data_IF_496203745904
#
_entry.id   IF_496203745904
#
_cell.length_a   1.000
_cell.length_b   1.000
_cell.length_c   1.000
_cell.angle_alpha   90.00
_cell.angle_beta   90.00
_cell.angle_gamma   90.00
#
_symmetry.space_group_name_H-M   'P 1'
#
loop_
_entity.id
_entity.type
_entity.pdbx_description
1 polymer ?
2 non-polymer ?
3 non-polymer ?
4 non-polymer ?
5 water ?
#
# COMPACT_ATOMS: atom_id res chain seq x y z
N UNK A 1 11.01 22.18 4.90
CA UNK A 1 10.40 21.75 6.15
C UNK A 1 11.17 20.57 6.74
N UNK A 2 10.79 20.13 7.95
CA UNK A 2 11.70 19.35 8.77
C UNK A 2 10.95 18.32 9.60
N UNK A 3 11.47 17.09 9.63
CA UNK A 3 10.94 16.04 10.48
C UNK A 3 12.04 15.57 11.41
N UNK A 4 11.64 15.03 12.56
CA UNK A 4 12.59 14.45 13.48
C UNK A 4 12.08 13.07 13.89
N UNK A 5 12.98 12.08 13.89
CA UNK A 5 12.65 10.70 14.27
C UNK A 5 13.46 10.41 15.53
N UNK A 6 12.77 10.30 16.67
CA UNK A 6 13.40 10.19 17.98
C UNK A 6 13.14 8.78 18.51
N UNK A 7 14.16 8.15 19.09
CA UNK A 7 13.96 6.74 19.48
C UNK A 7 14.72 6.41 20.76
N UNK A 8 14.24 5.36 21.44
CA UNK A 8 14.96 4.65 22.48
C UNK A 8 15.15 3.23 22.00
N UNK A 9 16.36 2.69 22.15
CA UNK A 9 16.61 1.32 21.72
C UNK A 9 17.64 0.68 22.64
N UNK A 10 17.38 -0.55 23.07
CA UNK A 10 18.29 -1.26 23.98
C UNK A 10 19.25 -2.21 23.29
N UNK A 11 18.87 -2.74 22.12
CA UNK A 11 19.71 -3.67 21.40
C UNK A 11 19.83 -3.33 19.92
N UNK A 12 19.23 -2.22 19.46
CA UNK A 12 19.37 -1.77 18.10
C UNK A 12 18.14 -1.95 17.21
N UNK A 13 17.11 -2.65 17.67
CA UNK A 13 16.01 -2.96 16.75
C UNK A 13 15.16 -1.73 16.46
N UNK A 14 14.74 -1.01 17.49
CA UNK A 14 14.00 0.24 17.26
C UNK A 14 14.88 1.28 16.58
N UNK A 15 16.18 1.27 16.87
CA UNK A 15 17.08 2.18 16.15
C UNK A 15 17.09 1.86 14.66
N UNK A 16 17.15 0.58 14.30
CA UNK A 16 17.11 0.21 12.89
C UNK A 16 15.81 0.67 12.23
N UNK A 17 14.69 0.55 12.94
CA UNK A 17 13.42 1.05 12.42
C UNK A 17 13.50 2.55 12.17
N UNK A 18 14.03 3.27 13.15
CA UNK A 18 14.09 4.73 13.09
C UNK A 18 14.91 5.19 11.89
N UNK A 19 16.04 4.53 11.64
CA UNK A 19 16.88 4.93 10.52
C UNK A 19 16.20 4.68 9.19
N UNK A 20 15.41 3.61 9.11
CA UNK A 20 14.69 3.33 7.87
C UNK A 20 13.55 4.33 7.66
N UNK A 21 12.85 4.72 8.74
CA UNK A 21 11.85 5.78 8.64
C UNK A 21 12.51 7.05 8.11
N UNK A 22 13.65 7.42 8.68
CA UNK A 22 14.36 8.60 8.21
C UNK A 22 14.76 8.51 6.75
N UNK A 23 15.20 7.32 6.31
CA UNK A 23 15.53 7.12 4.91
C UNK A 23 14.33 7.40 4.02
N UNK A 24 13.15 6.95 4.45
CA UNK A 24 11.95 7.21 3.68
C UNK A 24 11.61 8.70 3.62
N UNK A 25 11.78 9.41 4.74
CA UNK A 25 11.55 10.85 4.74
C UNK A 25 12.53 11.55 3.81
N UNK A 26 13.82 11.18 3.90
CA UNK A 26 14.83 11.75 3.00
C UNK A 26 14.46 11.54 1.54
N UNK A 27 13.93 10.35 1.21
CA UNK A 27 13.66 10.00 -0.18
C UNK A 27 12.65 10.94 -0.83
N UNK A 28 11.88 11.68 -0.04
CA UNK A 28 10.91 12.64 -0.56
C UNK A 28 11.38 14.09 -0.39
N UNK A 29 12.68 14.28 -0.13
CA UNK A 29 13.29 15.61 -0.04
C UNK A 29 12.69 16.46 1.07
N UNK A 30 12.39 15.84 2.20
CA UNK A 30 12.08 16.54 3.44
C UNK A 30 13.28 16.37 4.36
N UNK A 31 13.72 17.48 4.95
CA UNK A 31 14.85 17.42 5.89
C UNK A 31 14.47 16.58 7.09
N UNK A 32 15.42 15.77 7.58
CA UNK A 32 15.13 14.88 8.69
C UNK A 32 16.39 14.68 9.52
N UNK A 33 16.21 14.49 10.81
CA UNK A 33 17.29 13.96 11.63
C UNK A 33 16.76 12.80 12.44
N UNK A 34 17.53 11.73 12.47
CA UNK A 34 17.21 10.52 13.23
C UNK A 34 18.13 10.54 14.43
N UNK A 35 17.55 10.57 15.63
CA UNK A 35 18.35 10.89 16.80
C UNK A 35 17.80 10.16 18.02
N UNK A 36 18.70 9.66 18.84
CA UNK A 36 18.31 9.07 20.11
C UNK A 36 17.69 10.12 21.03
N UNK A 37 16.67 9.70 21.79
CA UNK A 37 16.00 10.62 22.72
C UNK A 37 16.99 11.31 23.64
N UNK A 38 18.08 10.62 24.01
CA UNK A 38 19.03 11.18 24.94
C UNK A 38 19.73 12.41 24.37
N UNK A 39 19.94 12.45 23.06
CA UNK A 39 20.72 13.51 22.43
C UNK A 39 19.88 14.65 21.87
N UNK A 40 18.57 14.49 21.79
CA UNK A 40 17.77 15.50 21.09
C UNK A 40 17.62 16.73 21.97
N UNK A 41 17.61 17.89 21.33
CA UNK A 41 17.43 19.17 22.01
C UNK A 41 15.97 19.61 21.91
N UNK A 42 15.52 20.33 22.94
CA UNK A 42 14.17 20.88 22.93
C UNK A 42 13.92 21.69 21.66
N UNK A 43 14.88 22.55 21.29
CA UNK A 43 14.70 23.39 20.10
C UNK A 43 14.53 22.55 18.83
N UNK A 44 15.16 21.37 18.77
CA UNK A 44 15.00 20.54 17.58
C UNK A 44 13.57 20.01 17.46
N UNK A 45 12.93 19.70 18.59
CA UNK A 45 11.52 19.30 18.58
C UNK A 45 10.64 20.48 18.16
N UNK A 46 10.90 21.67 18.74
CA UNK A 46 10.11 22.85 18.40
C UNK A 46 10.21 23.18 16.92
N UNK A 47 11.39 22.98 16.32
CA UNK A 47 11.60 23.34 14.92
C UNK A 47 10.84 22.41 13.97
N UNK A 48 10.60 21.17 14.37
CA UNK A 48 10.11 20.14 13.44
C UNK A 48 8.61 20.29 13.17
N UNK A 49 8.22 20.04 11.91
CA UNK A 49 6.80 19.95 11.54
C UNK A 49 6.21 18.59 11.87
N UNK A 50 7.04 17.54 11.94
CA UNK A 50 6.58 16.18 12.24
C UNK A 50 7.57 15.55 13.20
N UNK A 51 7.04 14.84 14.19
CA UNK A 51 7.86 14.18 15.20
C UNK A 51 7.40 12.73 15.29
N UNK A 52 8.30 11.81 14.94
CA UNK A 52 8.05 10.38 15.10
C UNK A 52 8.82 9.91 16.33
N UNK A 53 8.17 9.12 17.18
CA UNK A 53 8.78 8.68 18.44
C UNK A 53 8.69 7.16 18.52
N UNK A 54 9.81 6.52 18.85
CA UNK A 54 9.86 5.06 18.92
C UNK A 54 10.52 4.56 20.19
N UNK A 55 10.00 3.44 20.69
CA UNK A 55 10.61 2.77 21.84
C UNK A 55 10.32 1.28 21.74
N UNK A 56 11.23 0.47 22.26
CA UNK A 56 10.88 -0.92 22.45
C UNK A 56 9.95 -1.04 23.66
N UNK A 57 9.40 -2.25 23.84
CA UNK A 57 8.49 -2.55 24.94
C UNK A 57 9.26 -3.39 25.96
N UNK A 58 9.36 -2.89 27.19
CA UNK A 58 9.90 -3.65 28.31
C UNK A 58 8.84 -3.72 29.39
N UNK A 59 8.49 -4.94 29.81
CA UNK A 59 7.47 -5.16 30.83
C UNK A 59 6.25 -4.28 30.59
N UNK A 60 5.70 -4.41 29.37
CA UNK A 60 4.39 -3.92 28.96
C UNK A 60 4.32 -2.41 28.83
N UNK A 61 5.46 -1.71 28.81
CA UNK A 61 5.51 -0.26 28.82
C UNK A 61 6.62 0.21 27.88
N UNK A 62 6.58 1.48 27.49
CA UNK A 62 7.80 2.09 26.97
C UNK A 62 8.78 2.22 28.13
N UNK A 63 10.08 2.22 27.83
CA UNK A 63 11.03 2.29 28.93
C UNK A 63 10.93 3.66 29.61
N UNK A 64 11.25 3.67 30.91
CA UNK A 64 11.08 4.88 31.71
C UNK A 64 11.78 6.11 31.16
N UNK A 65 13.02 6.05 30.65
CA UNK A 65 13.61 7.27 30.06
C UNK A 65 12.77 7.85 28.94
N UNK A 66 12.11 7.00 28.13
CA UNK A 66 11.27 7.54 27.07
C UNK A 66 9.96 8.11 27.63
N UNK A 67 9.41 7.47 28.67
CA UNK A 67 8.21 8.03 29.28
C UNK A 67 8.48 9.43 29.81
N UNK A 68 9.63 9.61 30.47
CA UNK A 68 10.02 10.92 30.98
C UNK A 68 10.26 11.89 29.83
N UNK A 69 10.97 11.45 28.79
CA UNK A 69 11.19 12.30 27.63
C UNK A 69 9.87 12.82 27.06
N UNK A 70 8.87 11.93 26.94
CA UNK A 70 7.58 12.34 26.38
C UNK A 70 6.82 13.26 27.33
N UNK A 71 6.79 12.92 28.62
CA UNK A 71 5.97 13.66 29.57
C UNK A 71 6.57 15.03 29.89
N UNK A 72 7.89 15.16 29.80
CA UNK A 72 8.56 16.41 30.13
C UNK A 72 8.99 17.15 28.87
N UNK A 73 9.90 16.56 28.09
CA UNK A 73 10.52 17.30 26.98
C UNK A 73 9.56 17.49 25.82
N UNK A 74 8.89 16.42 25.38
CA UNK A 74 7.99 16.56 24.23
C UNK A 74 6.82 17.49 24.55
N UNK A 75 6.24 17.36 25.75
CA UNK A 75 5.18 18.29 26.14
C UNK A 75 5.69 19.73 26.12
N UNK A 76 6.92 19.95 26.60
CA UNK A 76 7.46 21.30 26.68
C UNK A 76 7.73 21.92 25.31
N UNK A 77 7.81 21.10 24.26
CA UNK A 77 8.08 21.58 22.91
C UNK A 77 6.83 22.15 22.23
N UNK A 78 5.70 22.18 22.90
CA UNK A 78 4.45 22.72 22.36
C UNK A 78 4.11 22.04 21.05
N UNK A 79 3.81 20.74 21.04
CA UNK A 79 3.55 20.03 19.78
C UNK A 79 2.11 20.03 19.32
N UNK A 80 1.23 20.83 19.92
CA UNK A 80 -0.17 20.85 19.52
C UNK A 80 -0.30 21.12 18.03
N UNK A 81 -1.10 20.31 17.35
CA UNK A 81 -1.34 20.47 15.92
C UNK A 81 -0.28 19.88 15.00
N UNK A 82 0.82 19.37 15.55
CA UNK A 82 1.87 18.83 14.71
C UNK A 82 1.57 17.39 14.31
N UNK A 83 2.22 16.97 13.22
CA UNK A 83 2.14 15.59 12.76
C UNK A 83 2.95 14.71 13.70
N UNK A 84 2.33 13.66 14.21
CA UNK A 84 3.06 12.69 14.99
C UNK A 84 3.05 11.30 14.37
N UNK A 85 4.02 10.46 14.77
CA UNK A 85 4.03 9.05 14.37
C UNK A 85 4.66 8.25 15.49
N UNK A 86 4.23 7.00 15.63
CA UNK A 86 4.66 6.17 16.75
C UNK A 86 5.12 4.81 16.23
N UNK A 87 6.21 4.28 16.80
CA UNK A 87 6.75 3.02 16.31
C UNK A 87 7.57 2.33 17.40
N UNK A 88 7.96 1.08 17.11
CA UNK A 88 8.88 0.38 18.00
C UNK A 88 9.00 -1.10 17.75
N UNK A 89 10.05 -1.73 18.27
CA UNK A 89 10.23 -3.18 18.17
C UNK A 89 9.78 -3.81 19.49
N UNK A 90 9.33 -5.07 19.42
CA UNK A 90 8.81 -5.72 20.61
C UNK A 90 8.97 -7.22 20.49
N UNK A 91 8.71 -7.92 21.60
CA UNK A 91 8.89 -9.35 21.64
C UNK A 91 7.62 -10.19 21.69
N UNK A 92 6.55 -9.68 22.28
CA UNK A 92 5.30 -10.45 22.25
C UNK A 92 4.05 -9.63 22.53
N UNK A 93 4.12 -8.68 23.47
CA UNK A 93 2.93 -7.93 23.84
C UNK A 93 2.82 -6.58 23.13
N UNK A 94 3.93 -5.86 22.99
CA UNK A 94 3.97 -4.74 22.05
C UNK A 94 3.18 -3.50 22.39
N UNK A 95 3.08 -3.15 23.67
CA UNK A 95 2.28 -2.00 24.07
C UNK A 95 2.95 -0.66 23.77
N UNK A 96 4.28 -0.59 23.75
CA UNK A 96 4.93 0.72 23.80
C UNK A 96 4.50 1.64 22.66
N UNK A 97 4.47 1.22 21.39
CA UNK A 97 4.08 2.18 20.35
C UNK A 97 2.64 2.62 20.47
N UNK A 98 1.76 1.75 20.99
CA UNK A 98 0.36 2.14 21.23
C UNK A 98 0.32 3.24 22.28
N UNK A 99 1.07 3.04 23.38
CA UNK A 99 1.11 4.02 24.46
C UNK A 99 1.71 5.34 24.01
N UNK A 100 2.74 5.28 23.16
CA UNK A 100 3.33 6.49 22.61
C UNK A 100 2.29 7.26 21.82
N UNK A 101 1.57 6.56 20.92
CA UNK A 101 0.54 7.21 20.12
C UNK A 101 -0.52 7.85 20.99
N UNK A 102 -0.96 7.15 22.04
CA UNK A 102 -1.99 7.70 22.93
C UNK A 102 -1.49 8.97 23.62
N UNK A 103 -0.24 8.96 24.09
CA UNK A 103 0.34 10.15 24.70
C UNK A 103 0.38 11.31 23.71
N UNK A 104 0.79 11.04 22.47
CA UNK A 104 0.85 12.11 21.47
C UNK A 104 -0.54 12.71 21.23
N UNK A 105 -1.57 11.87 21.12
CA UNK A 105 -2.92 12.39 20.91
C UNK A 105 -3.37 13.25 22.08
N UNK A 106 -3.05 12.82 23.31
CA UNK A 106 -3.41 13.58 24.49
C UNK A 106 -2.75 14.95 24.50
N UNK A 107 -1.59 15.06 23.88
CA UNK A 107 -0.79 16.27 23.73
C UNK A 107 -1.29 17.20 22.63
N UNK A 108 -2.30 16.80 21.87
CA UNK A 108 -2.77 17.62 20.76
C UNK A 108 -2.13 17.33 19.43
N UNK A 109 -1.32 16.29 19.31
CA UNK A 109 -0.75 15.94 18.01
C UNK A 109 -1.75 15.13 17.21
N UNK A 110 -1.64 15.22 15.87
CA UNK A 110 -2.38 14.37 14.96
C UNK A 110 -1.48 13.23 14.56
N UNK A 111 -1.76 12.04 15.09
CA UNK A 111 -0.91 10.87 14.90
C UNK A 111 -1.31 10.18 13.61
N UNK A 112 -0.33 9.99 12.73
CA UNK A 112 -0.57 9.30 11.49
C UNK A 112 -0.80 7.81 11.72
N UNK A 113 -1.64 7.24 10.87
CA UNK A 113 -1.61 5.80 10.72
C UNK A 113 -0.56 5.44 9.66
N UNK A 114 0.12 4.29 9.79
CA UNK A 114 -0.04 3.32 10.87
C UNK A 114 0.88 3.59 12.05
N UNK A 115 0.39 3.31 13.25
CA UNK A 115 1.29 3.05 14.39
C UNK A 115 1.99 1.73 14.09
N UNK A 116 3.32 1.76 14.06
CA UNK A 116 4.09 0.67 13.46
C UNK A 116 4.91 -0.07 14.52
N UNK A 117 4.57 -1.32 14.80
CA UNK A 117 5.39 -2.14 15.66
C UNK A 117 5.85 -3.38 14.90
N UNK A 118 7.06 -3.85 15.23
CA UNK A 118 7.70 -4.94 14.50
C UNK A 118 8.33 -5.91 15.49
N UNK A 119 8.02 -7.20 15.34
CA UNK A 119 8.58 -8.20 16.23
C UNK A 119 10.08 -8.39 16.01
N UNK A 120 10.83 -8.38 17.11
CA UNK A 120 12.26 -8.78 17.16
C UNK A 120 13.07 -7.95 16.17
N UNK A 121 14.05 -8.56 15.50
CA UNK A 121 14.92 -7.78 14.62
C UNK A 121 14.24 -7.55 13.29
N UNK A 122 14.14 -6.31 12.83
CA UNK A 122 13.50 -6.04 11.53
C UNK A 122 14.23 -6.75 10.40
N UNK A 123 13.47 -7.51 9.61
CA UNK A 123 13.97 -8.04 8.35
C UNK A 123 14.08 -6.93 7.31
N UNK A 124 14.64 -7.27 6.15
CA UNK A 124 14.65 -6.28 5.06
C UNK A 124 13.24 -5.83 4.70
N UNK A 125 12.29 -6.76 4.65
CA UNK A 125 10.92 -6.36 4.31
C UNK A 125 10.30 -5.52 5.42
N UNK A 126 10.60 -5.84 6.68
CA UNK A 126 10.17 -4.98 7.78
C UNK A 126 10.72 -3.57 7.64
N UNK A 127 11.98 -3.44 7.24
CA UNK A 127 12.56 -2.11 7.08
C UNK A 127 11.91 -1.36 5.92
N UNK A 128 11.41 -2.07 4.91
CA UNK A 128 10.65 -1.42 3.85
C UNK A 128 9.34 -0.86 4.41
N UNK A 129 8.70 -1.57 5.35
CA UNK A 129 7.53 -1.00 6.02
C UNK A 129 7.90 0.31 6.70
N UNK A 130 9.05 0.34 7.38
CA UNK A 130 9.52 1.54 8.05
C UNK A 130 9.76 2.66 7.05
N UNK A 131 10.43 2.35 5.94
CA UNK A 131 10.65 3.35 4.90
C UNK A 131 9.33 3.93 4.40
N UNK A 132 8.31 3.09 4.22
CA UNK A 132 7.00 3.55 3.78
C UNK A 132 6.38 4.51 4.80
N UNK A 133 6.48 4.20 6.09
CA UNK A 133 6.00 5.17 7.08
C UNK A 133 6.71 6.50 6.93
N UNK A 134 8.02 6.50 6.66
CA UNK A 134 8.74 7.74 6.46
C UNK A 134 8.30 8.49 5.22
N UNK A 135 8.09 7.77 4.11
CA UNK A 135 7.54 8.40 2.91
C UNK A 135 6.22 9.06 3.24
N UNK A 136 5.34 8.34 3.96
CA UNK A 136 4.03 8.91 4.31
C UNK A 136 4.18 10.15 5.17
N UNK A 137 5.11 10.14 6.12
CA UNK A 137 5.35 11.32 6.96
C UNK A 137 5.77 12.50 6.09
N UNK A 138 6.71 12.27 5.17
CA UNK A 138 7.16 13.35 4.30
C UNK A 138 6.01 13.90 3.47
N UNK A 139 5.16 13.03 2.94
CA UNK A 139 4.05 13.51 2.11
C UNK A 139 3.07 14.31 2.93
N UNK A 140 2.83 13.91 4.18
CA UNK A 140 1.96 14.66 5.08
C UNK A 140 2.55 16.04 5.37
N UNK A 141 3.86 16.10 5.63
CA UNK A 141 4.53 17.37 5.88
C UNK A 141 4.36 18.29 4.68
N UNK A 142 4.63 17.77 3.47
CA UNK A 142 4.59 18.60 2.28
C UNK A 142 3.16 19.02 1.95
N UNK A 143 2.17 18.20 2.30
CA UNK A 143 0.79 18.56 2.04
C UNK A 143 0.34 19.74 2.90
N UNK A 144 0.96 19.93 4.06
CA UNK A 144 0.62 21.04 4.94
C UNK A 144 1.55 22.23 4.70
N UNK B 1 -19.54 -12.84 23.62
CA UNK B 1 -19.10 -11.69 22.84
C UNK B 1 -18.62 -12.14 21.46
N UNK B 2 -18.87 -11.30 20.45
CA UNK B 2 -18.61 -11.67 19.06
C UNK B 2 -17.76 -10.61 18.39
N UNK B 3 -16.84 -11.07 17.53
CA UNK B 3 -16.10 -10.21 16.63
C UNK B 3 -16.26 -10.74 15.20
N UNK B 4 -16.11 -9.84 14.24
CA UNK B 4 -16.14 -10.22 12.82
C UNK B 4 -14.92 -9.65 12.12
N UNK B 5 -14.27 -10.47 11.30
CA UNK B 5 -13.16 -10.07 10.45
C UNK B 5 -13.62 -10.21 9.01
N UNK B 6 -13.83 -9.08 8.34
CA UNK B 6 -14.33 -9.03 6.96
C UNK B 6 -13.20 -8.58 6.05
N UNK B 7 -13.10 -9.20 4.88
CA UNK B 7 -11.97 -8.91 4.01
C UNK B 7 -12.35 -9.07 2.55
N UNK B 8 -11.50 -8.52 1.69
CA UNK B 8 -11.52 -8.79 0.26
C UNK B 8 -10.06 -8.94 -0.18
N UNK B 9 -9.78 -10.02 -0.91
CA UNK B 9 -8.42 -10.41 -1.22
C UNK B 9 -8.41 -10.95 -2.65
N UNK B 10 -7.48 -10.45 -3.48
CA UNK B 10 -7.44 -10.89 -4.87
C UNK B 10 -6.61 -12.15 -5.05
N UNK B 11 -5.59 -12.35 -4.23
CA UNK B 11 -4.70 -13.50 -4.39
C UNK B 11 -4.46 -14.26 -3.09
N UNK B 12 -5.08 -13.84 -1.99
CA UNK B 12 -4.97 -14.56 -0.74
C UNK B 12 -4.09 -13.92 0.32
N UNK B 13 -3.39 -12.82 0.02
CA UNK B 13 -2.50 -12.24 1.03
C UNK B 13 -3.28 -11.60 2.15
N UNK B 14 -4.27 -10.77 1.81
CA UNK B 14 -5.12 -10.17 2.85
C UNK B 14 -5.96 -11.23 3.55
N UNK B 15 -6.37 -12.27 2.81
CA UNK B 15 -7.10 -13.37 3.44
C UNK B 15 -6.24 -14.05 4.51
N UNK B 16 -4.96 -14.28 4.21
CA UNK B 16 -4.08 -14.89 5.20
C UNK B 16 -3.97 -14.02 6.46
N UNK B 17 -3.89 -12.70 6.28
CA UNK B 17 -3.89 -11.79 7.42
C UNK B 17 -5.19 -11.91 8.21
N UNK B 18 -6.34 -11.93 7.51
CA UNK B 18 -7.63 -12.01 8.19
C UNK B 18 -7.74 -13.26 9.05
N UNK B 19 -7.31 -14.40 8.52
CA UNK B 19 -7.40 -15.66 9.26
C UNK B 19 -6.50 -15.64 10.49
N UNK B 20 -5.34 -14.98 10.40
CA UNK B 20 -4.46 -14.89 11.56
C UNK B 20 -5.01 -13.95 12.61
N UNK B 21 -5.65 -12.85 12.18
CA UNK B 21 -6.34 -11.98 13.14
C UNK B 21 -7.43 -12.76 13.87
N UNK B 22 -8.26 -13.49 13.10
CA UNK B 22 -9.29 -14.29 13.73
C UNK B 22 -8.74 -15.32 14.69
N UNK B 23 -7.60 -15.94 14.33
CA UNK B 23 -6.95 -16.89 15.22
C UNK B 23 -6.55 -16.23 16.54
N UNK B 24 -6.10 -14.97 16.48
CA UNK B 24 -5.75 -14.27 17.70
C UNK B 24 -6.95 -13.96 18.57
N UNK B 25 -8.05 -13.54 17.95
CA UNK B 25 -9.29 -13.31 18.68
C UNK B 25 -9.78 -14.60 19.33
N UNK B 26 -9.75 -15.69 18.56
CA UNK B 26 -10.15 -17.00 19.10
C UNK B 26 -9.30 -17.40 20.30
N UNK B 27 -8.00 -17.11 20.25
CA UNK B 27 -7.10 -17.55 21.32
C UNK B 27 -7.41 -16.89 22.65
N UNK B 28 -8.18 -15.80 22.65
CA UNK B 28 -8.61 -15.15 23.89
C UNK B 28 -10.07 -15.43 24.21
N UNK B 29 -10.64 -16.49 23.62
CA UNK B 29 -11.99 -16.97 23.95
C UNK B 29 -13.06 -15.93 23.60
N UNK B 30 -12.89 -15.27 22.47
CA UNK B 30 -13.91 -14.39 21.89
C UNK B 30 -14.38 -15.05 20.60
N UNK B 31 -15.70 -15.17 20.44
CA UNK B 31 -16.24 -15.79 19.23
C UNK B 31 -15.96 -14.90 18.02
N UNK B 32 -15.59 -15.52 16.91
CA UNK B 32 -15.20 -14.76 15.73
C UNK B 32 -15.58 -15.53 14.47
N UNK B 33 -15.89 -14.78 13.42
CA UNK B 33 -16.02 -15.33 12.07
C UNK B 33 -15.14 -14.51 11.14
N UNK B 34 -14.35 -15.20 10.31
CA UNK B 34 -13.52 -14.59 9.29
C UNK B 34 -14.18 -14.89 7.95
N UNK B 35 -14.57 -13.85 7.22
CA UNK B 35 -15.51 -14.03 6.12
C UNK B 35 -15.22 -13.01 5.04
N UNK B 36 -15.33 -13.44 3.78
CA UNK B 36 -15.23 -12.51 2.67
C UNK B 36 -16.44 -11.58 2.65
N UNK B 37 -16.21 -10.33 2.21
CA UNK B 37 -17.23 -9.30 2.36
C UNK B 37 -18.55 -9.70 1.69
N UNK B 38 -18.48 -10.42 0.58
CA UNK B 38 -19.74 -10.75 -0.11
C UNK B 38 -20.53 -11.85 0.58
N UNK B 39 -20.01 -12.46 1.65
CA UNK B 39 -20.74 -13.47 2.39
C UNK B 39 -21.28 -12.97 3.73
N UNK B 40 -20.90 -11.76 4.16
CA UNK B 40 -21.37 -11.26 5.44
C UNK B 40 -22.82 -10.85 5.34
N UNK B 41 -23.58 -11.07 6.41
CA UNK B 41 -24.94 -10.58 6.53
C UNK B 41 -24.99 -9.39 7.47
N UNK B 42 -25.89 -8.45 7.17
CA UNK B 42 -26.03 -7.27 8.02
C UNK B 42 -26.27 -7.65 9.48
N UNK B 43 -27.01 -8.72 9.70
CA UNK B 43 -27.31 -9.16 11.07
C UNK B 43 -26.05 -9.59 11.80
N UNK B 44 -25.05 -10.10 11.08
CA UNK B 44 -23.81 -10.48 11.74
C UNK B 44 -22.96 -9.27 12.10
N UNK B 45 -23.01 -8.22 11.29
CA UNK B 45 -22.27 -6.99 11.60
C UNK B 45 -22.89 -6.28 12.80
N UNK B 46 -24.22 -6.08 12.78
CA UNK B 46 -24.90 -5.89 14.05
C UNK B 46 -24.61 -7.11 14.91
N UNK B 47 -24.68 -6.96 16.23
CA UNK B 47 -24.38 -8.03 17.19
C UNK B 47 -22.88 -8.12 17.47
N UNK B 48 -22.05 -7.90 16.45
CA UNK B 48 -20.60 -7.95 16.66
C UNK B 48 -20.16 -6.77 17.51
N UNK B 49 -19.38 -7.04 18.56
CA UNK B 49 -18.82 -5.96 19.36
C UNK B 49 -17.59 -5.34 18.74
N UNK B 50 -16.91 -6.08 17.86
CA UNK B 50 -15.72 -5.57 17.17
C UNK B 50 -15.78 -6.02 15.72
N UNK B 51 -15.36 -5.13 14.81
CA UNK B 51 -15.37 -5.44 13.38
C UNK B 51 -14.03 -5.01 12.80
N UNK B 52 -13.27 -5.97 12.28
CA UNK B 52 -12.02 -5.70 11.57
C UNK B 52 -12.28 -5.80 10.07
N UNK B 53 -11.77 -4.84 9.30
CA UNK B 53 -12.02 -4.78 7.87
C UNK B 53 -10.70 -4.72 7.13
N UNK B 54 -10.52 -5.56 6.12
CA UNK B 54 -9.26 -5.66 5.41
C UNK B 54 -9.45 -5.64 3.91
N UNK B 55 -8.49 -5.00 3.22
CA UNK B 55 -8.45 -4.96 1.77
C UNK B 55 -7.01 -4.76 1.34
N UNK B 56 -6.64 -5.37 0.21
CA UNK B 56 -5.38 -4.98 -0.41
C UNK B 56 -5.52 -3.60 -1.05
N UNK B 57 -4.38 -3.05 -1.47
CA UNK B 57 -4.33 -1.74 -2.11
C UNK B 57 -4.15 -1.93 -3.61
N UNK B 58 -5.04 -1.31 -4.39
CA UNK B 58 -4.93 -1.34 -5.84
C UNK B 58 -5.09 0.08 -6.34
N UNK B 59 -4.09 0.57 -7.08
CA UNK B 59 -4.08 1.92 -7.63
C UNK B 59 -4.39 2.95 -6.55
N UNK B 60 -3.70 2.82 -5.41
CA UNK B 60 -3.69 3.77 -4.31
C UNK B 60 -4.98 3.78 -3.49
N UNK B 61 -5.84 2.78 -3.65
CA UNK B 61 -7.14 2.75 -2.98
C UNK B 61 -7.42 1.35 -2.44
N UNK B 62 -8.41 1.26 -1.55
CA UNK B 62 -8.96 -0.06 -1.25
C UNK B 62 -9.75 -0.55 -2.47
N UNK B 63 -10.02 -1.85 -2.52
CA UNK B 63 -10.78 -2.39 -3.63
C UNK B 63 -12.18 -1.78 -3.62
N UNK B 64 -12.63 -1.34 -4.80
CA UNK B 64 -13.89 -0.61 -4.88
C UNK B 64 -15.08 -1.36 -4.28
N UNK B 65 -15.26 -2.68 -4.45
CA UNK B 65 -16.37 -3.34 -3.77
C UNK B 65 -16.32 -3.19 -2.26
N UNK B 66 -15.12 -3.10 -1.66
CA UNK B 66 -15.05 -2.92 -0.22
C UNK B 66 -15.41 -1.48 0.16
N UNK B 67 -15.02 -0.51 -0.67
CA UNK B 67 -15.44 0.87 -0.46
C UNK B 67 -16.96 0.98 -0.38
N UNK B 68 -17.64 0.38 -1.35
CA UNK B 68 -19.10 0.46 -1.37
C UNK B 68 -19.70 -0.34 -0.23
N UNK B 69 -19.09 -1.48 0.12
CA UNK B 69 -19.56 -2.27 1.26
C UNK B 69 -19.54 -1.45 2.54
N UNK B 70 -18.42 -0.76 2.78
CA UNK B 70 -18.31 0.06 3.98
C UNK B 70 -19.33 1.19 3.97
N UNK B 71 -19.53 1.84 2.82
CA UNK B 71 -20.45 2.97 2.75
C UNK B 71 -21.90 2.56 3.01
N UNK B 72 -22.28 1.36 2.60
CA UNK B 72 -23.67 0.92 2.66
C UNK B 72 -23.87 -0.08 3.80
N UNK B 73 -23.27 -1.26 3.72
CA UNK B 73 -23.58 -2.32 4.67
C UNK B 73 -22.99 -2.05 6.05
N UNK B 74 -21.73 -1.64 6.12
CA UNK B 74 -21.13 -1.38 7.43
C UNK B 74 -21.80 -0.20 8.11
N UNK B 75 -22.09 0.86 7.36
CA UNK B 75 -22.81 2.01 7.93
C UNK B 75 -24.17 1.57 8.45
N UNK B 76 -24.87 0.72 7.70
CA UNK B 76 -26.20 0.28 8.09
C UNK B 76 -26.18 -0.66 9.29
N UNK B 77 -25.03 -1.25 9.61
CA UNK B 77 -24.93 -2.07 10.81
C UNK B 77 -24.91 -1.24 12.08
N UNK B 78 -24.97 0.08 11.97
CA UNK B 78 -24.92 1.01 13.10
C UNK B 78 -23.69 0.73 13.95
N UNK B 79 -22.50 1.12 13.47
CA UNK B 79 -21.25 0.77 14.16
C UNK B 79 -20.71 1.83 15.11
N UNK B 80 -21.51 2.85 15.45
CA UNK B 80 -21.04 3.92 16.32
C UNK B 80 -20.61 3.36 17.68
N UNK B 81 -19.44 3.79 18.14
CA UNK B 81 -18.89 3.34 19.40
C UNK B 81 -18.36 1.92 19.40
N UNK B 82 -18.52 1.17 18.31
CA UNK B 82 -17.98 -0.18 18.25
C UNK B 82 -16.47 -0.15 18.00
N UNK B 83 -15.82 -1.23 18.39
CA UNK B 83 -14.39 -1.40 18.18
C UNK B 83 -14.15 -1.74 16.72
N UNK B 84 -13.28 -0.98 16.07
CA UNK B 84 -12.92 -1.22 14.69
C UNK B 84 -11.44 -1.51 14.56
N UNK B 85 -11.08 -2.26 13.52
CA UNK B 85 -9.68 -2.49 13.18
C UNK B 85 -9.55 -2.53 11.66
N UNK B 86 -8.38 -2.15 11.16
CA UNK B 86 -8.14 -2.01 9.73
C UNK B 86 -6.83 -2.67 9.34
N UNK B 87 -6.83 -3.38 8.22
CA UNK B 87 -5.64 -4.13 7.83
C UNK B 87 -5.65 -4.39 6.33
N UNK B 88 -4.52 -4.88 5.83
CA UNK B 88 -4.42 -5.29 4.44
C UNK B 88 -3.02 -5.55 3.97
N UNK B 89 -2.88 -6.27 2.85
CA UNK B 89 -1.59 -6.50 2.21
C UNK B 89 -1.42 -5.49 1.09
N UNK B 90 -0.17 -5.18 0.76
CA UNK B 90 0.07 -4.15 -0.25
C UNK B 90 1.42 -4.40 -0.90
N UNK B 91 1.67 -3.67 -2.00
CA UNK B 91 2.88 -3.86 -2.77
C UNK B 91 3.92 -2.76 -2.67
N UNK B 92 3.50 -1.50 -2.49
CA UNK B 92 4.47 -0.43 -2.27
C UNK B 92 3.91 0.83 -1.61
N UNK B 93 2.64 1.17 -1.83
CA UNK B 93 2.12 2.43 -1.29
C UNK B 93 1.18 2.23 -0.11
N UNK B 94 0.28 1.26 -0.17
CA UNK B 94 -0.40 0.80 1.04
C UNK B 94 -1.42 1.74 1.66
N UNK B 95 -2.15 2.50 0.83
CA UNK B 95 -3.17 3.40 1.36
C UNK B 95 -4.37 2.67 1.94
N UNK B 96 -4.70 1.47 1.44
CA UNK B 96 -6.03 0.93 1.70
C UNK B 96 -6.36 0.80 3.20
N UNK B 97 -5.50 0.24 4.06
CA UNK B 97 -5.89 0.12 5.48
C UNK B 97 -5.97 1.46 6.18
N UNK B 98 -5.16 2.45 5.75
CA UNK B 98 -5.29 3.81 6.26
C UNK B 98 -6.67 4.36 5.91
N UNK B 99 -7.09 4.19 4.65
CA UNK B 99 -8.37 4.71 4.22
C UNK B 99 -9.52 3.96 4.87
N UNK B 100 -9.37 2.66 5.08
CA UNK B 100 -10.37 1.92 5.85
C UNK B 100 -10.53 2.51 7.24
N UNK B 101 -9.40 2.74 7.93
CA UNK B 101 -9.48 3.26 9.29
C UNK B 101 -10.11 4.64 9.31
N UNK B 102 -9.75 5.49 8.34
CA UNK B 102 -10.32 6.83 8.31
C UNK B 102 -11.83 6.79 8.11
N UNK B 103 -12.31 5.87 7.28
CA UNK B 103 -13.75 5.77 7.07
C UNK B 103 -14.46 5.24 8.30
N UNK B 104 -13.84 4.28 9.00
CA UNK B 104 -14.43 3.79 10.26
C UNK B 104 -14.53 4.90 11.29
N UNK B 105 -13.49 5.71 11.43
CA UNK B 105 -13.55 6.82 12.38
C UNK B 105 -14.64 7.81 11.98
N UNK B 106 -14.80 8.03 10.68
CA UNK B 106 -15.83 8.96 10.20
C UNK B 106 -17.24 8.49 10.57
N UNK B 107 -17.48 7.18 10.58
CA UNK B 107 -18.80 6.66 10.91
C UNK B 107 -18.95 6.33 12.39
N UNK B 108 -18.02 6.78 13.23
CA UNK B 108 -18.18 6.71 14.67
C UNK B 108 -17.51 5.56 15.38
N UNK B 109 -16.77 4.71 14.66
CA UNK B 109 -16.08 3.60 15.31
C UNK B 109 -14.83 4.09 16.02
N UNK B 110 -14.44 3.35 17.07
CA UNK B 110 -13.17 3.57 17.75
C UNK B 110 -12.16 2.59 17.17
N UNK B 111 -11.23 3.09 16.37
CA UNK B 111 -10.31 2.22 15.63
C UNK B 111 -9.13 1.86 16.52
N UNK B 112 -8.85 0.57 16.64
CA UNK B 112 -7.69 0.07 17.36
C UNK B 112 -6.40 0.52 16.71
N UNK B 113 -5.43 0.92 17.54
CA UNK B 113 -4.07 0.83 17.02
C UNK B 113 -3.54 -0.58 17.25
N UNK B 114 -2.70 -1.12 16.36
CA UNK B 114 -2.26 -0.52 15.10
C UNK B 114 -3.18 -0.82 13.92
N UNK B 115 -3.30 0.15 13.04
CA UNK B 115 -3.69 -0.14 11.66
C UNK B 115 -2.58 -0.94 11.02
N UNK B 116 -2.90 -2.11 10.48
CA UNK B 116 -1.88 -3.11 10.16
C UNK B 116 -1.80 -3.36 8.67
N UNK B 117 -0.71 -2.94 8.04
CA UNK B 117 -0.48 -3.29 6.64
C UNK B 117 0.81 -4.09 6.54
N UNK B 118 0.83 -5.01 5.58
CA UNK B 118 1.94 -5.94 5.41
C UNK B 118 2.26 -6.07 3.93
N UNK B 119 3.54 -5.89 3.57
CA UNK B 119 3.97 -6.02 2.19
C UNK B 119 3.89 -7.47 1.72
N UNK B 120 3.28 -7.66 0.55
CA UNK B 120 3.34 -8.93 -0.21
C UNK B 120 2.72 -10.07 0.62
N UNK B 121 3.25 -11.30 0.45
CA UNK B 121 2.71 -12.45 1.17
C UNK B 121 3.21 -12.44 2.61
N UNK B 122 2.32 -12.51 3.60
CA UNK B 122 2.77 -12.51 4.99
C UNK B 122 3.68 -13.70 5.29
N UNK B 123 4.84 -13.39 5.87
CA UNK B 123 5.70 -14.40 6.44
C UNK B 123 5.11 -14.91 7.76
N UNK B 124 5.73 -15.94 8.33
CA UNK B 124 5.26 -16.44 9.61
C UNK B 124 5.32 -15.34 10.68
N UNK B 125 6.40 -14.54 10.68
CA UNK B 125 6.48 -13.45 11.65
C UNK B 125 5.44 -12.37 11.36
N UNK B 126 5.16 -12.09 10.08
CA UNK B 126 4.06 -11.18 9.75
C UNK B 126 2.74 -11.70 10.30
N UNK B 127 2.49 -13.00 10.17
CA UNK B 127 1.25 -13.56 10.68
C UNK B 127 1.18 -13.49 12.21
N UNK B 128 2.33 -13.48 12.89
CA UNK B 128 2.31 -13.25 14.33
C UNK B 128 1.87 -11.82 14.65
N UNK B 129 2.28 -10.84 13.85
CA UNK B 129 1.73 -9.48 14.02
C UNK B 129 0.22 -9.48 13.89
N UNK B 130 -0.29 -10.22 12.89
CA UNK B 130 -1.74 -10.31 12.71
C UNK B 130 -2.41 -10.95 13.91
N UNK B 131 -1.84 -12.05 14.42
CA UNK B 131 -2.39 -12.69 15.63
C UNK B 131 -2.42 -11.70 16.79
N UNK B 132 -1.36 -10.91 16.96
CA UNK B 132 -1.30 -9.95 18.05
C UNK B 132 -2.39 -8.88 17.91
N UNK B 133 -2.67 -8.43 16.69
CA UNK B 133 -3.81 -7.54 16.51
C UNK B 133 -5.10 -8.20 16.97
N UNK B 134 -5.31 -9.46 16.62
CA UNK B 134 -6.52 -10.15 17.06
C UNK B 134 -6.60 -10.31 18.56
N UNK B 135 -5.47 -10.64 19.20
CA UNK B 135 -5.44 -10.70 20.65
C UNK B 135 -5.85 -9.35 21.25
N UNK B 136 -5.31 -8.27 20.71
CA UNK B 136 -5.60 -6.94 21.22
C UNK B 136 -7.07 -6.59 21.04
N UNK B 137 -7.63 -6.93 19.86
CA UNK B 137 -9.07 -6.74 19.64
C UNK B 137 -9.87 -7.47 20.70
N UNK B 138 -9.56 -8.75 20.92
CA UNK B 138 -10.33 -9.56 21.86
C UNK B 138 -10.24 -8.99 23.27
N UNK B 139 -9.06 -8.52 23.67
CA UNK B 139 -8.90 -7.92 24.99
C UNK B 139 -9.73 -6.65 25.11
N UNK B 140 -9.78 -5.85 24.05
CA UNK B 140 -10.59 -4.64 24.07
C UNK B 140 -12.07 -4.99 24.18
N UNK B 141 -12.50 -6.07 23.54
CA UNK B 141 -13.90 -6.50 23.61
C UNK B 141 -14.24 -6.92 25.04
N UNK B 142 -13.33 -7.64 25.69
CA UNK B 142 -13.59 -8.12 27.04
C UNK B 142 -13.72 -6.98 28.05
N UNK B 143 -13.18 -5.80 27.74
CA UNK B 143 -13.34 -4.64 28.63
C UNK B 143 -14.29 -3.61 28.04
N UNK C 1 9.05 -17.67 -31.81
CA UNK C 1 9.06 -16.24 -31.52
C UNK C 1 7.99 -15.89 -30.49
N UNK C 2 8.23 -14.82 -29.73
CA UNK C 2 7.34 -14.47 -28.64
C UNK C 2 7.18 -12.97 -28.53
N UNK C 3 6.00 -12.56 -28.07
CA UNK C 3 5.68 -11.17 -27.84
C UNK C 3 5.10 -11.06 -26.45
N UNK C 4 5.16 -9.85 -25.89
CA UNK C 4 4.57 -9.58 -24.59
C UNK C 4 3.75 -8.30 -24.68
N UNK C 5 2.58 -8.31 -24.06
CA UNK C 5 1.70 -7.14 -23.97
C UNK C 5 1.62 -6.76 -22.50
N UNK C 6 2.16 -5.59 -22.13
CA UNK C 6 2.20 -5.13 -20.75
C UNK C 6 1.22 -3.99 -20.61
N UNK C 7 0.39 -4.02 -19.56
CA UNK C 7 -0.65 -3.00 -19.44
C UNK C 7 -0.76 -2.49 -18.01
N UNK C 8 -1.32 -1.29 -17.90
CA UNK C 8 -1.81 -0.75 -16.64
C UNK C 8 -3.25 -0.35 -16.89
N UNK C 9 -4.16 -0.77 -16.00
CA UNK C 9 -5.59 -0.51 -16.22
C UNK C 9 -6.28 -0.43 -14.86
N UNK C 10 -6.83 0.75 -14.52
CA UNK C 10 -7.45 0.94 -13.20
C UNK C 10 -8.87 0.40 -13.14
N UNK C 11 -9.58 0.35 -14.25
CA UNK C 11 -10.96 -0.09 -14.26
C UNK C 11 -11.26 -1.12 -15.35
N UNK C 12 -10.25 -1.52 -16.12
CA UNK C 12 -10.39 -2.59 -17.10
C UNK C 12 -10.42 -2.16 -18.54
N UNK C 13 -10.45 -0.86 -18.85
CA UNK C 13 -10.61 -0.43 -20.23
C UNK C 13 -9.36 -0.71 -21.05
N UNK C 14 -8.19 -0.30 -20.54
CA UNK C 14 -6.94 -0.61 -21.21
C UNK C 14 -6.67 -2.11 -21.18
N UNK C 15 -7.08 -2.78 -20.10
CA UNK C 15 -6.89 -4.24 -20.05
C UNK C 15 -7.66 -4.93 -21.18
N UNK C 16 -8.89 -4.49 -21.45
CA UNK C 16 -9.64 -5.08 -22.55
C UNK C 16 -8.91 -4.87 -23.88
N UNK C 17 -8.33 -3.69 -24.08
CA UNK C 17 -7.51 -3.46 -25.27
C UNK C 17 -6.33 -4.43 -25.32
N UNK C 18 -5.66 -4.61 -24.17
CA UNK C 18 -4.47 -5.47 -24.13
C UNK C 18 -4.81 -6.91 -24.49
N UNK C 19 -5.94 -7.41 -23.97
CA UNK C 19 -6.31 -8.79 -24.28
C UNK C 19 -6.63 -8.96 -25.75
N UNK C 20 -7.23 -7.95 -26.37
CA UNK C 20 -7.55 -8.01 -27.79
C UNK C 20 -6.28 -7.96 -28.65
N UNK C 21 -5.30 -7.15 -28.25
CA UNK C 21 -4.01 -7.15 -28.94
C UNK C 21 -3.36 -8.52 -28.82
N UNK C 22 -3.39 -9.09 -27.61
CA UNK C 22 -2.85 -10.44 -27.44
C UNK C 22 -3.56 -11.46 -28.31
N UNK C 23 -4.89 -11.38 -28.36
CA UNK C 23 -5.65 -12.27 -29.24
C UNK C 23 -5.18 -12.16 -30.69
N UNK C 24 -4.91 -10.94 -31.16
CA UNK C 24 -4.44 -10.78 -32.53
C UNK C 24 -3.08 -11.38 -32.75
N UNK C 25 -2.15 -11.18 -31.82
CA UNK C 25 -0.82 -11.79 -31.92
C UNK C 25 -0.95 -13.31 -31.97
N UNK C 26 -1.74 -13.86 -31.04
CA UNK C 26 -1.91 -15.31 -30.97
C UNK C 26 -2.55 -15.87 -32.23
N UNK C 27 -3.45 -15.11 -32.86
CA UNK C 27 -4.12 -15.55 -34.08
C UNK C 27 -3.13 -15.77 -35.22
N UNK C 28 -1.95 -15.19 -35.16
CA UNK C 28 -0.94 -15.41 -36.18
C UNK C 28 0.16 -16.37 -35.71
N UNK C 29 -0.16 -17.18 -34.68
CA UNK C 29 0.72 -18.24 -34.19
C UNK C 29 2.06 -17.69 -33.71
N UNK C 30 2.02 -16.54 -33.06
CA UNK C 30 3.13 -16.02 -32.29
C UNK C 30 2.78 -16.16 -30.83
N UNK C 31 3.70 -16.73 -30.04
CA UNK C 31 3.47 -16.88 -28.61
C UNK C 31 3.36 -15.50 -27.95
N UNK C 32 2.39 -15.36 -27.05
CA UNK C 32 2.14 -14.08 -26.41
C UNK C 32 1.71 -14.29 -24.96
N UNK C 33 2.08 -13.33 -24.11
CA UNK C 33 1.57 -13.21 -22.75
C UNK C 33 1.05 -11.79 -22.57
N UNK C 34 -0.14 -11.66 -22.01
CA UNK C 34 -0.72 -10.36 -21.64
C UNK C 34 -0.66 -10.26 -20.13
N UNK C 35 0.07 -9.26 -19.62
CA UNK C 35 0.42 -9.23 -18.21
C UNK C 35 0.46 -7.78 -17.73
N UNK C 36 0.07 -7.57 -16.47
CA UNK C 36 0.09 -6.22 -15.93
C UNK C 36 1.52 -5.76 -15.64
N UNK C 37 1.70 -4.44 -15.58
CA UNK C 37 2.98 -3.85 -15.20
C UNK C 37 3.52 -4.44 -13.90
N UNK C 38 2.62 -4.83 -12.99
CA UNK C 38 3.04 -5.25 -11.66
C UNK C 38 3.69 -6.62 -11.66
N UNK C 39 3.24 -7.50 -12.56
CA UNK C 39 3.62 -8.91 -12.53
C UNK C 39 4.66 -9.28 -13.57
N UNK C 40 4.92 -8.40 -14.56
CA UNK C 40 5.86 -8.74 -15.62
C UNK C 40 7.27 -8.86 -15.05
N UNK C 41 8.05 -9.78 -15.60
CA UNK C 41 9.41 -10.03 -15.16
C UNK C 41 10.41 -9.58 -16.23
N UNK C 42 11.58 -9.14 -15.76
CA UNK C 42 12.60 -8.62 -16.67
C UNK C 42 12.99 -9.66 -17.71
N UNK C 43 13.13 -10.92 -17.31
CA UNK C 43 13.52 -11.97 -18.25
C UNK C 43 12.49 -12.14 -19.36
N UNK C 44 11.20 -11.97 -19.03
CA UNK C 44 10.16 -12.08 -20.05
C UNK C 44 10.29 -10.99 -21.10
N UNK C 45 10.74 -9.80 -20.70
CA UNK C 45 10.93 -8.71 -21.65
C UNK C 45 12.15 -8.96 -22.53
N UNK C 46 13.27 -9.36 -21.92
CA UNK C 46 14.48 -9.63 -22.69
C UNK C 46 14.25 -10.71 -23.74
N UNK C 47 13.41 -11.69 -23.44
CA UNK C 47 13.18 -12.80 -24.35
C UNK C 47 12.23 -12.44 -25.50
N UNK C 48 11.42 -11.39 -25.34
CA UNK C 48 10.40 -11.05 -26.33
C UNK C 48 11.00 -10.27 -27.50
N UNK C 49 10.54 -10.61 -28.72
CA UNK C 49 10.90 -9.86 -29.92
C UNK C 49 10.03 -8.63 -30.12
N UNK C 50 8.83 -8.61 -29.54
CA UNK C 50 7.92 -7.48 -29.63
C UNK C 50 7.34 -7.21 -28.25
N UNK C 51 7.30 -5.93 -27.86
CA UNK C 51 6.79 -5.52 -26.56
C UNK C 51 5.76 -4.42 -26.79
N UNK C 52 4.50 -4.73 -26.49
CA UNK C 52 3.42 -3.74 -26.53
C UNK C 52 3.15 -3.26 -25.12
N UNK C 53 2.98 -1.94 -24.97
CA UNK C 53 2.80 -1.34 -23.65
C UNK C 53 1.60 -0.40 -23.70
N UNK C 54 0.69 -0.56 -22.75
CA UNK C 54 -0.51 0.27 -22.73
C UNK C 54 -0.82 0.80 -21.36
N UNK C 55 -1.29 2.04 -21.28
CA UNK C 55 -1.70 2.64 -20.01
C UNK C 55 -2.84 3.61 -20.28
N UNK C 56 -3.74 3.71 -19.30
CA UNK C 56 -4.71 4.79 -19.33
C UNK C 56 -4.00 6.11 -19.01
N UNK C 57 -4.71 7.22 -19.27
CA UNK C 57 -4.18 8.55 -19.05
C UNK C 57 -4.74 9.12 -17.75
N UNK C 58 -3.86 9.70 -16.93
CA UNK C 58 -4.27 10.33 -15.68
C UNK C 58 -3.52 11.64 -15.55
N UNK C 59 -4.27 12.74 -15.45
CA UNK C 59 -3.72 14.09 -15.42
C UNK C 59 -2.66 14.27 -16.51
N UNK C 60 -3.03 13.88 -17.74
CA UNK C 60 -2.31 14.18 -18.97
C UNK C 60 -1.01 13.40 -19.11
N UNK C 61 -0.85 12.33 -18.33
CA UNK C 61 0.34 11.48 -18.37
C UNK C 61 -0.07 10.01 -18.27
N UNK C 62 0.89 9.12 -18.46
CA UNK C 62 0.65 7.75 -18.01
C UNK C 62 0.72 7.71 -16.49
N UNK C 63 0.07 6.71 -15.89
CA UNK C 63 0.13 6.62 -14.44
C UNK C 63 1.54 6.27 -13.98
N UNK C 64 1.95 6.88 -12.87
CA UNK C 64 3.34 6.79 -12.41
C UNK C 64 3.95 5.39 -12.41
N UNK C 65 3.26 4.33 -11.97
CA UNK C 65 3.91 3.01 -12.01
C UNK C 65 4.28 2.56 -13.42
N UNK C 66 3.51 2.95 -14.45
CA UNK C 66 3.90 2.61 -15.81
C UNK C 66 5.11 3.43 -16.25
N UNK C 67 5.17 4.69 -15.83
CA UNK C 67 6.35 5.51 -16.13
C UNK C 67 7.62 4.90 -15.55
N UNK C 68 7.56 4.48 -14.29
CA UNK C 68 8.71 3.81 -13.69
C UNK C 68 9.01 2.49 -14.39
N UNK C 69 7.97 1.70 -14.71
CA UNK C 69 8.19 0.45 -15.44
C UNK C 69 8.99 0.70 -16.72
N UNK C 70 8.61 1.73 -17.47
CA UNK C 70 9.28 1.99 -18.73
C UNK C 70 10.68 2.54 -18.52
N UNK C 71 10.83 3.51 -17.61
CA UNK C 71 12.11 4.18 -17.42
C UNK C 71 13.16 3.25 -16.82
N UNK C 72 12.74 2.25 -16.07
CA UNK C 72 13.66 1.36 -15.36
C UNK C 72 13.63 -0.02 -15.96
N UNK C 73 12.51 -0.76 -15.84
CA UNK C 73 12.50 -2.16 -16.25
C UNK C 73 12.63 -2.29 -17.77
N UNK C 74 11.86 -1.52 -18.52
CA UNK C 74 11.93 -1.63 -19.98
C UNK C 74 13.31 -1.24 -20.49
N UNK C 75 13.86 -0.15 -19.97
CA UNK C 75 15.22 0.26 -20.36
C UNK C 75 16.21 -0.85 -20.04
N UNK C 76 16.08 -1.44 -18.85
CA UNK C 76 17.00 -2.47 -18.39
C UNK C 76 16.87 -3.78 -19.15
N UNK C 77 15.80 -3.96 -19.93
CA UNK C 77 15.68 -5.16 -20.75
C UNK C 77 16.42 -5.06 -22.07
N UNK C 78 17.05 -3.92 -22.35
CA UNK C 78 17.79 -3.66 -23.58
C UNK C 78 16.90 -3.89 -24.79
N UNK C 79 15.90 -3.02 -25.00
CA UNK C 79 14.95 -3.22 -26.10
C UNK C 79 15.37 -2.59 -27.42
N UNK C 80 16.62 -2.15 -27.54
CA UNK C 80 17.09 -1.49 -28.74
C UNK C 80 16.82 -2.36 -29.95
N UNK C 81 16.25 -1.76 -30.99
CA UNK C 81 15.95 -2.46 -32.21
C UNK C 81 14.73 -3.37 -32.17
N UNK C 82 14.05 -3.50 -31.03
CA UNK C 82 12.90 -4.39 -30.97
C UNK C 82 11.63 -3.72 -31.49
N UNK C 83 10.63 -4.55 -31.78
CA UNK C 83 9.31 -4.06 -32.18
C UNK C 83 8.58 -3.57 -30.94
N UNK C 84 8.12 -2.33 -30.98
CA UNK C 84 7.31 -1.81 -29.89
C UNK C 84 5.93 -1.42 -30.38
N UNK C 85 4.96 -1.35 -29.46
CA UNK C 85 3.64 -0.86 -29.78
C UNK C 85 3.10 -0.16 -28.56
N UNK C 86 2.25 0.85 -28.77
CA UNK C 86 1.75 1.69 -27.70
C UNK C 86 0.24 1.83 -27.80
N UNK C 87 -0.44 1.78 -26.65
CA UNK C 87 -1.90 1.83 -26.67
C UNK C 87 -2.43 2.29 -25.32
N UNK C 88 -3.74 2.54 -25.26
CA UNK C 88 -4.36 2.87 -24.00
C UNK C 88 -5.77 3.46 -24.13
N UNK C 89 -6.54 3.38 -23.05
CA UNK C 89 -7.85 4.02 -23.00
C UNK C 89 -7.74 5.37 -22.30
N UNK C 90 -8.62 6.29 -22.65
CA UNK C 90 -8.54 7.64 -22.08
C UNK C 90 -9.94 8.24 -21.95
N UNK C 91 -10.02 9.34 -21.21
CA UNK C 91 -11.30 10.00 -20.97
C UNK C 91 -11.54 11.32 -21.68
N UNK C 92 -10.49 12.08 -21.98
CA UNK C 92 -10.73 13.37 -22.64
C UNK C 92 -9.55 13.91 -23.43
N UNK C 93 -8.32 13.59 -23.06
CA UNK C 93 -7.15 14.18 -23.70
C UNK C 93 -6.21 13.16 -24.34
N UNK C 94 -6.00 12.01 -23.71
CA UNK C 94 -5.41 10.87 -24.42
C UNK C 94 -3.92 10.92 -24.69
N UNK C 95 -3.13 11.49 -23.78
CA UNK C 95 -1.69 11.61 -24.00
C UNK C 95 -0.93 10.31 -23.78
N UNK C 96 -1.40 9.41 -22.89
CA UNK C 96 -0.50 8.35 -22.42
C UNK C 96 0.03 7.46 -23.54
N UNK C 97 -0.77 6.99 -24.49
CA UNK C 97 -0.18 6.14 -25.55
C UNK C 97 0.82 6.88 -26.40
N UNK C 98 0.61 8.19 -26.62
CA UNK C 98 1.57 8.95 -27.40
C UNK C 98 2.87 9.11 -26.63
N UNK C 99 2.78 9.33 -25.31
CA UNK C 99 3.99 9.43 -24.49
C UNK C 99 4.71 8.09 -24.40
N UNK C 100 3.97 6.98 -24.36
CA UNK C 100 4.60 5.66 -24.37
C UNK C 100 5.37 5.47 -25.67
N UNK C 101 4.73 5.77 -26.80
CA UNK C 101 5.40 5.60 -28.10
C UNK C 101 6.65 6.46 -28.17
N UNK C 102 6.58 7.70 -27.71
CA UNK C 102 7.74 8.59 -27.78
C UNK C 102 8.88 8.06 -26.92
N UNK C 103 8.57 7.58 -25.72
CA UNK C 103 9.59 6.97 -24.87
C UNK C 103 10.23 5.75 -25.54
N UNK C 104 9.40 4.94 -26.20
CA UNK C 104 9.92 3.76 -26.89
C UNK C 104 10.89 4.13 -28.00
N UNK C 105 10.58 5.19 -28.76
CA UNK C 105 11.47 5.59 -29.85
C UNK C 105 12.79 6.14 -29.30
N UNK C 106 12.73 6.88 -28.20
CA UNK C 106 13.95 7.35 -27.56
C UNK C 106 14.82 6.18 -27.11
N UNK C 107 14.19 5.08 -26.74
CA UNK C 107 14.82 3.86 -26.27
C UNK C 107 15.44 3.03 -27.39
N UNK C 108 15.23 3.41 -28.64
CA UNK C 108 15.74 2.64 -29.76
C UNK C 108 14.79 1.62 -30.34
N UNK C 109 13.55 1.56 -29.85
CA UNK C 109 12.59 0.63 -30.42
C UNK C 109 11.99 1.19 -31.69
N UNK C 110 11.52 0.30 -32.55
CA UNK C 110 10.75 0.68 -33.73
C UNK C 110 9.27 0.46 -33.40
N UNK C 111 8.52 1.55 -33.28
CA UNK C 111 7.15 1.49 -32.80
C UNK C 111 6.21 1.25 -33.97
N UNK C 112 5.35 0.25 -33.82
CA UNK C 112 4.29 -0.04 -34.79
C UNK C 112 3.37 1.16 -34.99
N UNK C 113 3.00 1.40 -36.25
CA UNK C 113 1.76 2.13 -36.47
C UNK C 113 0.60 1.14 -36.59
N UNK C 114 -0.59 1.44 -36.06
CA UNK C 114 -0.89 2.67 -35.32
C UNK C 114 -0.57 2.62 -33.83
N UNK C 115 -0.14 3.75 -33.29
CA UNK C 115 -0.33 3.99 -31.86
C UNK C 115 -1.84 4.11 -31.63
N UNK C 116 -2.37 3.32 -30.71
CA UNK C 116 -3.81 3.11 -30.66
C UNK C 116 -4.39 3.59 -29.32
N UNK C 117 -5.15 4.68 -29.34
CA UNK C 117 -5.84 5.15 -28.15
C UNK C 117 -7.35 5.09 -28.37
N UNK C 118 -8.09 4.75 -27.33
CA UNK C 118 -9.52 4.51 -27.43
C UNK C 118 -10.20 5.26 -26.30
N UNK C 119 -11.20 6.09 -26.64
CA UNK C 119 -11.97 6.77 -25.61
C UNK C 119 -12.84 5.80 -24.83
N UNK C 120 -12.77 5.87 -23.50
CA UNK C 120 -13.67 5.17 -22.58
C UNK C 120 -13.56 3.65 -22.80
N UNK C 121 -14.68 2.92 -22.63
CA UNK C 121 -14.66 1.47 -22.77
C UNK C 121 -14.62 1.09 -24.25
N UNK C 122 -13.73 0.19 -24.65
CA UNK C 122 -13.70 -0.24 -26.06
C UNK C 122 -14.99 -0.94 -26.46
N UNK C 123 -15.56 -0.50 -27.57
CA UNK C 123 -16.64 -1.19 -28.24
C UNK C 123 -16.09 -2.42 -28.94
N UNK C 124 -17.01 -3.27 -29.44
CA UNK C 124 -16.55 -4.39 -30.25
C UNK C 124 -15.73 -3.92 -31.44
N UNK C 125 -16.13 -2.80 -32.06
CA UNK C 125 -15.35 -2.26 -33.17
C UNK C 125 -13.96 -1.83 -32.71
N UNK C 126 -13.87 -1.16 -31.56
CA UNK C 126 -12.57 -0.78 -31.01
C UNK C 126 -11.72 -2.01 -30.74
N UNK C 127 -12.31 -3.07 -30.20
CA UNK C 127 -11.54 -4.28 -29.91
C UNK C 127 -11.07 -4.97 -31.20
N UNK C 128 -11.86 -4.91 -32.28
CA UNK C 128 -11.37 -5.41 -33.56
C UNK C 128 -10.13 -4.65 -34.01
N UNK C 129 -10.14 -3.34 -33.84
CA UNK C 129 -8.95 -2.55 -34.20
C UNK C 129 -7.76 -2.93 -33.33
N UNK C 130 -7.99 -3.18 -32.04
CA UNK C 130 -6.92 -3.70 -31.20
C UNK C 130 -6.40 -5.04 -31.72
N UNK C 131 -7.31 -5.92 -32.13
CA UNK C 131 -6.87 -7.21 -32.68
C UNK C 131 -6.03 -7.01 -33.93
N UNK C 132 -6.40 -6.05 -34.78
CA UNK C 132 -5.60 -5.75 -35.98
C UNK C 132 -4.19 -5.31 -35.62
N UNK C 133 -4.04 -4.49 -34.58
CA UNK C 133 -2.70 -4.10 -34.14
C UNK C 133 -1.89 -5.33 -33.74
N UNK C 134 -2.52 -6.27 -33.04
CA UNK C 134 -1.82 -7.48 -32.67
C UNK C 134 -1.49 -8.35 -33.85
N UNK C 135 -2.40 -8.43 -34.83
CA UNK C 135 -2.11 -9.16 -36.06
C UNK C 135 -0.89 -8.57 -36.74
N UNK C 136 -0.84 -7.24 -36.84
CA UNK C 136 0.27 -6.58 -37.52
C UNK C 136 1.58 -6.74 -36.74
N UNK C 137 1.52 -6.72 -35.41
CA UNK C 137 2.72 -6.98 -34.61
C UNK C 137 3.27 -8.36 -34.95
N UNK C 138 2.39 -9.36 -34.97
CA UNK C 138 2.84 -10.73 -35.21
C UNK C 138 3.44 -10.88 -36.61
N UNK C 139 2.84 -10.23 -37.61
CA UNK C 139 3.40 -10.32 -38.95
C UNK C 139 4.78 -9.68 -39.00
N UNK C 140 4.97 -8.60 -38.24
CA UNK C 140 6.29 -7.98 -38.17
C UNK C 140 7.28 -8.89 -37.45
N UNK C 141 6.83 -9.58 -36.40
CA UNK C 141 7.69 -10.52 -35.68
C UNK C 141 8.11 -11.67 -36.59
N UNK C 142 7.15 -12.25 -37.31
CA UNK C 142 7.43 -13.43 -38.12
C UNK C 142 8.40 -13.12 -39.25
N UNK C 143 8.32 -11.91 -39.81
CA UNK C 143 9.25 -11.52 -40.87
C UNK C 143 10.71 -11.58 -40.39
N UNK C 144 10.96 -11.37 -39.09
CA UNK C 144 12.27 -11.61 -38.52
C UNK C 144 12.52 -13.11 -38.43
#
# INVERSE_FOLDING_TARGET
MKAIVVYLSTSGNTKAMAEAIGNGIESKNVDVQVISFYDVKLDELKEAEAIAVGSSTFYYKMLLPMEKFMDETLVASNPQGKIGAAFGSYGWSGEAPILIAEKMREMGMTVMDPVLRILHKPTDKDLQECKRLGIDIAEKVKHKGTKAE
MKAIVVYLSTSGNTKAMAEAIGNGIESKNVDVQVISFYDVKLDELKEAEAIAVGSSTFYYKMLLPMEKFMDETLVASNPQGKIGAAFGSYGWSGEAPILIAEKMREMGMTVMDPVLRILHKPTDKDLQECKRLGIDIAEKVKHKGTKAE
MKAIVVYLSTSGNTKAMAEAIGNGIESKNVDVQVISFYDVKLDELKEAEAIAVGSSTFYYKMLLPMEKFMDETLVASNPQGKIGAAFGSYGWSGEAPILIAEKMREMGMTVMDPVLRILHKPTDKDLQECKRLGIDIAEKVKHKGTKAE
#
